data_IF_950120587167
#
_entry.id   IF_950120587167
#
_cell.length_a   1.000
_cell.length_b   1.000
_cell.length_c   1.000
_cell.angle_alpha   90.00
_cell.angle_beta   90.00
_cell.angle_gamma   90.00
#
_symmetry.space_group_name_H-M   'P 1'
#
loop_
_entity.id
_entity.type
_entity.pdbx_description
1 polymer ?
#
# COMPACT_ATOMS: atom_id res chain seq x y z
N UNK A 1 -57.96 6.18 60.75
CA UNK A 1 -57.58 5.58 59.95
C UNK A 1 -56.16 6.54 58.72
N UNK A 2 -55.06 5.87 59.14
CA UNK A 2 -53.71 6.73 58.24
C UNK A 2 -53.96 6.66 56.96
N UNK A 3 -53.75 7.67 56.31
CA UNK A 3 -53.52 7.55 55.46
C UNK A 3 -52.32 7.22 55.19
N UNK A 4 -51.80 6.51 54.81
CA UNK A 4 -50.77 5.86 54.42
C UNK A 4 -50.36 6.43 53.38
N UNK A 5 -49.66 7.38 53.48
CA UNK A 5 -48.88 7.78 52.31
C UNK A 5 -48.19 7.04 51.98
N UNK A 6 -48.13 6.84 50.73
CA UNK A 6 -46.63 5.92 50.31
C UNK A 6 -45.85 7.05 49.34
N UNK A 7 -45.28 7.01 49.92
CA UNK A 7 -44.18 7.48 49.22
C UNK A 7 -43.66 6.97 48.38
N UNK A 8 -43.87 6.97 47.70
CA UNK A 8 -43.09 6.15 46.37
C UNK A 8 -41.74 6.57 46.39
N UNK A 9 -41.17 6.96 46.39
CA UNK A 9 -40.14 7.13 46.25
C UNK A 9 -39.60 6.78 45.04
N UNK A 10 -39.77 8.03 43.94
CA UNK A 10 -38.64 7.72 42.92
C UNK A 10 -37.49 7.88 42.24
N UNK A 11 -37.02 6.72 43.08
CA UNK A 11 -35.49 7.10 42.72
C UNK A 11 -35.31 6.75 41.03
N UNK A 12 -34.87 8.11 40.87
CA UNK A 12 -34.46 8.20 39.30
C UNK A 12 -32.80 7.83 39.64
N UNK A 13 -32.66 7.31 39.04
CA UNK A 13 -31.68 6.43 38.52
C UNK A 13 -31.39 6.85 37.75
N UNK A 14 -30.41 8.14 37.69
CA UNK A 14 -29.38 8.30 36.54
C UNK A 14 -28.58 7.47 35.94
N UNK A 15 -29.28 6.38 35.31
CA UNK A 15 -28.06 6.07 34.65
C UNK A 15 -26.96 6.75 33.96
N UNK A 16 -26.33 6.91 34.20
CA UNK A 16 -25.00 8.08 33.60
C UNK A 16 -24.64 6.34 32.50
N UNK A 17 -25.11 6.99 31.61
CA UNK A 17 -24.37 5.70 30.64
C UNK A 17 -23.11 6.43 30.39
N UNK A 18 -21.61 5.99 31.07
CA UNK A 18 -20.87 6.82 30.47
C UNK A 18 -20.38 6.19 28.94
N UNK A 19 -20.51 6.81 28.01
CA UNK A 19 -19.96 6.74 27.12
C UNK A 19 -18.93 7.03 26.98
N UNK A 20 -17.52 5.71 27.13
CA UNK A 20 -16.32 6.21 27.15
C UNK A 20 -15.99 5.54 25.69
N UNK A 21 -15.58 7.00 24.87
CA UNK A 21 -14.79 6.82 23.53
C UNK A 21 -13.43 6.45 24.06
N UNK A 22 -13.10 5.32 22.89
CA UNK A 22 -11.76 5.19 23.22
C UNK A 22 -10.74 5.78 21.86
N UNK A 23 -10.13 6.98 22.27
CA UNK A 23 -9.80 7.99 21.28
C UNK A 23 -8.54 6.91 20.58
N UNK A 24 -8.35 5.77 20.95
CA UNK A 24 -7.17 4.84 20.47
C UNK A 24 -7.63 4.61 19.03
N UNK A 25 -8.78 4.36 19.21
CA UNK A 25 -8.76 3.68 17.82
C UNK A 25 -8.54 4.48 16.63
N UNK A 26 -8.61 5.52 16.69
CA UNK A 26 -7.71 6.29 15.53
C UNK A 26 -6.40 6.05 14.98
N UNK A 27 -6.13 6.31 15.81
CA UNK A 27 -4.44 6.10 14.79
C UNK A 27 -4.53 4.48 14.54
N UNK A 28 -4.97 3.56 14.91
CA UNK A 28 -4.78 2.42 14.15
C UNK A 28 -5.54 2.27 12.85
N UNK A 29 -5.89 3.60 12.40
CA UNK A 29 -6.33 3.82 10.82
C UNK A 29 -5.11 4.92 10.22
N UNK A 30 -4.52 4.80 10.25
CA UNK A 30 -2.96 5.68 9.52
C UNK A 30 -2.59 4.72 8.70
N UNK A 31 -3.26 4.65 7.02
CA UNK A 31 -2.26 4.06 6.32
C UNK A 31 -0.91 4.43 5.02
N UNK A 32 -0.68 3.46 4.94
CA UNK A 32 0.81 4.46 3.92
C UNK A 32 0.29 4.74 2.96
N UNK A 33 0.72 5.97 2.64
CA UNK A 33 0.46 6.68 1.26
C UNK A 33 0.79 5.61 -0.15
N UNK A 34 -0.44 5.26 -1.14
CA UNK A 34 0.21 4.61 -1.91
C UNK A 34 0.93 5.39 -3.29
N UNK A 35 1.84 4.86 -3.77
CA UNK A 35 2.16 5.67 -4.90
C UNK A 35 2.11 4.53 -6.07
N UNK A 36 1.41 4.80 -7.04
CA UNK A 36 1.27 4.64 -8.55
C UNK A 36 2.17 4.65 -9.38
N UNK A 37 2.87 3.54 -9.54
CA UNK A 37 3.90 3.64 -11.45
C UNK A 37 3.47 3.10 -12.15
N UNK A 38 2.94 3.51 -13.49
CA UNK A 38 2.47 2.69 -14.34
C UNK A 38 4.17 2.61 -15.92
N UNK A 39 4.34 1.50 -16.17
CA UNK A 39 5.71 1.61 -16.94
C UNK A 39 5.05 0.25 -17.83
N UNK A 40 5.32 0.55 -19.63
CA UNK A 40 5.09 0.30 -20.86
C UNK A 40 6.38 -0.39 -21.20
N UNK A 41 6.43 -1.39 -21.50
CA UNK A 41 8.09 -1.99 -21.86
C UNK A 41 7.33 -2.42 -23.86
N UNK A 42 8.05 -1.88 -24.47
CA UNK A 42 7.99 -1.87 -25.97
C UNK A 42 9.23 -2.49 -26.85
N UNK A 43 9.70 -3.53 -27.22
CA UNK A 43 10.63 -3.58 -28.07
C UNK A 43 12.09 -3.61 -26.96
N UNK A 44 11.00 -4.55 -25.49
CA UNK A 44 12.55 -4.61 -24.63
C UNK A 44 13.07 -3.82 -24.03
N UNK A 45 12.09 -2.32 -24.14
CA UNK A 45 12.66 -1.52 -22.91
C UNK A 45 11.83 -0.45 -22.98
N UNK A 46 11.23 0.18 -21.48
CA UNK A 46 10.76 0.90 -20.87
C UNK A 46 10.72 2.47 -21.42
N UNK A 47 9.51 2.83 -21.94
CA UNK A 47 8.69 3.84 -22.57
C UNK A 47 9.12 5.16 -22.06
N UNK A 48 9.75 5.12 -20.33
CA UNK A 48 9.41 6.26 -19.28
C UNK A 48 10.73 7.21 -19.78
N UNK A 49 10.45 8.45 -19.78
CA UNK A 49 11.45 9.42 -19.84
C UNK A 49 12.47 9.62 -18.77
N UNK A 50 12.54 8.74 -17.80
CA UNK A 50 13.31 8.15 -16.58
C UNK A 50 13.27 7.22 -16.12
N UNK A 51 14.81 6.33 -15.46
CA UNK A 51 14.80 4.97 -15.75
C UNK A 51 14.55 5.11 -13.76
N UNK A 52 14.67 6.06 -13.31
CA UNK A 52 14.34 5.31 -11.51
C UNK A 52 13.51 6.56 -11.17
N UNK A 53 12.55 5.93 -10.34
CA UNK A 53 11.62 6.14 -9.86
C UNK A 53 11.70 5.91 -8.13
N UNK A 54 11.14 7.32 -7.54
CA UNK A 54 11.74 7.42 -6.16
C UNK A 54 10.31 7.14 -5.29
N UNK A 55 10.77 6.73 -4.12
CA UNK A 55 9.38 6.37 -3.34
C UNK A 55 9.66 6.66 -1.99
N UNK A 56 9.24 6.95 -0.78
CA UNK A 56 9.61 7.00 0.55
C UNK A 56 9.62 5.29 1.12
N UNK A 57 10.72 5.47 2.50
CA UNK A 57 10.07 4.14 2.65
C UNK A 57 8.72 4.51 3.73
N UNK A 58 8.01 2.97 3.96
CA UNK A 58 6.71 3.30 4.33
C UNK A 58 5.49 3.27 3.34
N UNK A 59 6.06 3.84 2.14
CA UNK A 59 4.88 4.16 1.30
C UNK A 59 4.41 2.86 0.72
N UNK A 60 2.94 2.28 0.50
CA UNK A 60 2.65 1.60 -0.68
C UNK A 60 3.15 1.53 -1.72
N UNK A 61 3.59 0.49 -2.94
CA UNK A 61 3.77 0.90 -3.94
C UNK A 61 3.01 0.10 -5.23
N UNK A 62 2.69 0.24 -6.08
CA UNK A 62 1.68 -0.56 -6.94
C UNK A 62 2.38 -0.15 -8.18
N UNK A 63 3.15 -1.01 -8.93
CA UNK A 63 3.95 -0.78 -10.21
C UNK A 63 2.95 -1.52 -11.30
N UNK A 64 2.19 -1.00 -12.15
CA UNK A 64 1.46 -1.72 -12.91
C UNK A 64 3.22 -1.71 -14.48
N UNK A 65 2.42 -3.17 -14.99
CA UNK A 65 3.47 -3.23 -16.59
C UNK A 65 2.60 -3.15 -17.34
N UNK A 66 2.56 -2.70 -18.50
CA UNK A 66 1.98 -2.90 -19.85
C UNK A 66 3.10 -3.89 -20.97
N UNK A 67 2.80 -4.36 -21.70
CA UNK A 67 4.17 -5.15 -22.50
C UNK A 67 3.81 -5.76 -23.75
N UNK A 68 4.56 -5.21 -25.06
CA UNK A 68 4.15 -6.15 -26.12
C UNK A 68 4.82 -7.84 -26.15
N UNK A 69 5.55 -7.83 -25.03
CA UNK A 69 5.70 -9.10 -25.40
C UNK A 69 5.81 -9.73 -23.85
N UNK A 70 5.60 -11.13 -24.11
CA UNK A 70 5.90 -11.88 -22.50
C UNK A 70 7.04 -11.99 -21.73
N UNK A 71 7.36 -11.62 -20.81
CA UNK A 71 8.44 -11.36 -19.80
C UNK A 71 8.28 -11.64 -18.50
N UNK A 72 9.03 -12.21 -18.00
CA UNK A 72 9.20 -12.23 -16.23
C UNK A 72 10.14 -11.35 -15.84
N UNK A 73 9.07 -10.29 -14.79
CA UNK A 73 9.58 -8.73 -13.89
C UNK A 73 10.20 -9.58 -12.68
N UNK A 74 11.78 -9.18 -12.16
CA UNK A 74 11.99 -9.15 -11.20
C UNK A 74 12.90 -8.09 -10.53
N UNK A 75 12.09 -7.63 -9.30
CA UNK A 75 12.19 -6.63 -8.51
C UNK A 75 13.71 -6.97 -7.47
N UNK A 76 14.75 -6.98 -7.56
CA UNK A 76 16.15 -6.94 -7.14
C UNK A 76 15.47 -6.38 -5.13
N UNK A 77 16.23 -7.13 -4.08
CA UNK A 77 16.32 -6.60 -3.27
C UNK A 77 14.69 -6.75 -2.42
N UNK A 78 14.19 -6.52 -2.88
CA UNK A 78 12.49 -7.30 -2.46
C UNK A 78 12.18 -8.57 -2.71
N UNK A 79 12.64 -8.79 -3.96
CA UNK A 79 12.74 -10.94 -4.36
C UNK A 79 11.03 -10.70 -4.92
N UNK A 80 10.35 -9.62 -5.59
CA UNK A 80 9.10 -9.86 -6.16
C UNK A 80 9.25 -10.03 -7.60
N UNK A 81 8.60 -11.55 -8.20
CA UNK A 81 8.68 -11.32 -9.51
C UNK A 81 7.01 -11.10 -9.95
N UNK A 82 7.24 -10.87 -11.08
CA UNK A 82 5.59 -10.53 -11.80
C UNK A 82 5.75 -10.92 -13.17
N UNK A 83 4.46 -11.38 -13.86
CA UNK A 83 4.35 -12.07 -15.56
C UNK A 83 3.82 -11.29 -16.03
N UNK A 84 4.66 -10.62 -17.00
CA UNK A 84 3.43 -9.62 -18.10
C UNK A 84 3.40 -10.22 -19.30
N UNK A 85 2.43 -9.86 -19.31
CA UNK A 85 2.04 -10.43 -21.13
C UNK A 85 1.01 -9.20 -21.60
N UNK A 86 1.35 -9.56 -23.19
CA UNK A 86 0.29 -8.58 -23.76
C UNK A 86 -1.49 -8.43 -23.76
N UNK A 87 -1.47 -7.49 -23.46
CA UNK A 87 -2.87 -7.53 -23.95
C UNK A 87 -3.74 -7.58 -22.01
N UNK A 88 -2.45 -7.54 -21.10
CA UNK A 88 -3.10 -7.29 -19.99
C UNK A 88 -2.41 -7.06 -19.04
N UNK A 89 -2.28 -6.32 -17.72
CA UNK A 89 -1.69 -5.57 -16.95
C UNK A 89 -1.14 -5.94 -15.91
N UNK A 90 0.40 -6.34 -15.41
CA UNK A 90 0.88 -6.79 -14.01
C UNK A 90 1.17 -5.81 -13.39
N UNK A 91 0.91 -6.19 -11.87
CA UNK A 91 1.30 -5.19 -10.68
C UNK A 91 2.19 -6.07 -10.12
N UNK A 92 2.84 -5.44 -10.12
CA UNK A 92 3.77 -5.32 -8.40
C UNK A 92 3.56 -4.35 -7.11
N UNK A 93 2.80 -5.10 -6.32
CA UNK A 93 2.33 -3.93 -4.73
C UNK A 93 3.00 -4.74 -3.83
N UNK A 94 3.41 -3.66 -2.84
CA UNK A 94 4.66 -3.86 -1.86
C UNK A 94 4.38 -2.79 -0.74
N UNK A 95 4.73 -3.09 -0.20
CA UNK A 95 5.55 -1.66 1.33
C UNK A 95 7.09 -1.26 0.62
N UNK A 96 7.40 -0.28 1.05
CA UNK A 96 8.86 -0.03 0.87
C UNK A 96 9.24 -0.30 1.96
N UNK A 97 9.35 -0.90 2.41
CA UNK A 97 10.09 -1.42 3.60
C UNK A 97 11.94 -1.00 3.61
N UNK A 98 12.27 -1.49 2.87
CA UNK A 98 13.71 -1.27 3.09
C UNK A 98 14.19 0.06 1.76
N UNK A 99 15.02 0.91 2.78
CA UNK A 99 15.91 1.79 1.59
C UNK A 99 17.13 1.48 0.88
N UNK A 100 17.03 2.23 0.14
CA UNK A 100 18.18 1.65 -0.71
C UNK A 100 18.01 1.62 -2.19
N UNK A 101 18.50 1.60 -3.71
CA UNK A 101 18.29 1.27 -4.66
C UNK A 101 18.20 -0.26 -5.24
N UNK A 102 17.04 -0.18 -5.90
CA UNK A 102 16.69 -1.83 -6.47
C UNK A 102 16.37 -1.72 -8.14
N UNK A 103 17.56 -2.82 -8.74
CA UNK A 103 16.69 -2.65 -10.13
C UNK A 103 15.35 -3.42 -10.15
N UNK A 104 15.19 -3.55 -11.24
CA UNK A 104 14.08 -4.35 -12.14
C UNK A 104 14.35 -4.59 -12.81
N UNK A 105 14.59 -6.04 -13.28
CA UNK A 105 15.32 -6.68 -14.67
C UNK A 105 14.18 -7.44 -15.12
N UNK A 106 14.08 -7.85 -16.13
CA UNK A 106 12.95 -8.24 -17.22
C UNK A 106 14.27 -9.96 -17.53
N UNK A 107 14.05 -11.02 -17.11
CA UNK A 107 14.66 -12.19 -17.22
C UNK A 107 14.52 -12.64 -18.74
N UNK A 108 13.46 -12.16 -20.17
CA UNK A 108 13.52 -12.40 -21.42
C UNK A 108 14.44 -11.51 -22.16
N UNK A 109 14.62 -10.50 -21.52
CA UNK A 109 15.27 -9.13 -22.35
C UNK A 109 16.54 -8.96 -22.14
N UNK A 110 17.33 -10.16 -21.93
CA UNK A 110 18.70 -10.20 -21.63
C UNK A 110 18.94 -9.68 -19.80
N UNK A 111 20.13 -9.33 -19.79
CA UNK A 111 20.65 -8.95 -18.53
C UNK A 111 20.62 -7.31 -17.57
N UNK A 112 19.95 -6.79 -18.97
CA UNK A 112 19.88 -5.30 -18.54
C UNK A 112 19.23 -5.10 -17.33
N UNK A 113 18.74 -3.98 -17.37
CA UNK A 113 18.16 -3.42 -16.13
C UNK A 113 16.87 -2.64 -16.67
N UNK A 114 15.99 -3.07 -16.42
CA UNK A 114 14.56 -1.83 -17.36
C UNK A 114 14.52 -0.62 -16.35
N UNK A 115 14.74 -0.85 -15.55
CA UNK A 115 14.30 0.55 -14.32
C UNK A 115 14.51 0.41 -13.22
N UNK A 116 15.20 1.58 -12.61
CA UNK A 116 15.59 1.54 -10.87
C UNK A 116 14.59 1.75 -9.96
N UNK A 117 14.24 0.98 -8.96
CA UNK A 117 13.57 2.06 -8.07
C UNK A 117 14.54 2.33 -6.86
N UNK A 118 14.24 3.70 -5.95
CA UNK A 118 14.87 4.20 -5.47
C UNK A 118 13.67 4.42 -4.23
N UNK A 119 14.03 3.77 -2.74
CA UNK A 119 13.46 4.13 -1.69
C UNK A 119 14.44 4.91 -0.92
N UNK A 120 13.85 5.93 -0.48
CA UNK A 120 14.42 6.88 0.06
C UNK A 120 14.25 6.66 2.02
N UNK A 121 15.40 6.57 2.58
CA UNK A 121 14.70 6.29 3.86
C UNK A 121 14.02 7.38 4.54
N UNK A 122 12.99 7.19 6.00
CA UNK A 122 12.84 8.35 6.54
C UNK A 122 13.73 9.25 7.32
#
# INVERSE_FOLDING_TARGET
>A
CPPQRSRSIAVALAACGVLSLAPGALLAQVKPKLRTIKLEIRDGKVTAPEKTFRVNEGEEVDISWSTDKTVELHLHGYDIHAFAKPGSIAHMTFIAKTAGRFPITAHDLGHGTLVYLEVYPR
#
